data_IF_595005465003
#
_entry.id   IF_595005465003
#
_cell.length_a   1.000
_cell.length_b   1.000
_cell.length_c   1.000
_cell.angle_alpha   90.00
_cell.angle_beta   90.00
_cell.angle_gamma   90.00
#
_symmetry.space_group_name_H-M   'P 1'
#
loop_
_entity.id
_entity.type
_entity.pdbx_description
1 polymer ?
#
# COMPACT_ATOMS: atom_id res chain seq x y z
N UNK A 1 30.85 13.74 -37.26
CA UNK A 1 29.27 12.88 -37.66
C UNK A 1 29.19 12.43 -36.04
N UNK A 2 28.95 13.31 -35.05
CA UNK A 2 28.10 11.89 -33.69
C UNK A 2 27.44 13.42 -33.32
N UNK A 3 26.19 12.86 -33.68
CA UNK A 3 24.35 13.69 -32.93
C UNK A 3 23.56 13.62 -33.35
N UNK A 4 23.85 12.21 -32.61
CA UNK A 4 22.03 11.63 -33.12
C UNK A 4 21.96 10.48 -31.70
N UNK A 5 21.85 10.74 -30.96
CA UNK A 5 21.27 10.57 -29.32
C UNK A 5 21.04 11.46 -28.40
N UNK A 6 19.52 12.03 -28.74
CA UNK A 6 18.48 12.30 -27.68
C UNK A 6 17.04 12.02 -28.36
N UNK A 7 16.84 10.58 -27.55
CA UNK A 7 15.00 10.80 -27.77
C UNK A 7 14.87 10.94 -26.55
N UNK A 8 14.02 11.91 -26.58
CA UNK A 8 12.84 12.59 -25.58
C UNK A 8 12.74 11.84 -24.82
N UNK A 9 12.96 10.98 -23.54
CA UNK A 9 11.57 11.04 -22.42
C UNK A 9 10.75 12.01 -21.76
N UNK A 10 9.83 12.87 -22.77
CA UNK A 10 9.34 13.78 -22.26
C UNK A 10 7.84 13.36 -21.78
N UNK A 11 7.96 12.12 -20.89
CA UNK A 11 6.58 11.50 -20.37
C UNK A 11 6.27 12.53 -19.39
N UNK A 12 5.02 13.13 -19.85
CA UNK A 12 3.84 13.96 -19.20
C UNK A 12 3.40 13.17 -18.48
N UNK A 13 3.28 13.05 -16.96
CA UNK A 13 2.57 13.00 -15.69
C UNK A 13 1.15 13.14 -15.63
N UNK A 14 0.35 12.53 -16.07
CA UNK A 14 -1.08 12.48 -16.08
C UNK A 14 -1.25 12.67 -14.61
N UNK A 15 -2.79 13.65 -14.10
CA UNK A 15 -2.93 13.55 -12.85
C UNK A 15 -3.98 12.40 -12.70
N UNK A 16 -4.05 12.29 -11.57
CA UNK A 16 -5.01 10.92 -10.53
C UNK A 16 -6.27 11.62 -11.50
N UNK A 17 -6.86 10.65 -12.04
CA UNK A 17 -8.19 10.35 -12.17
C UNK A 17 -9.36 9.85 -11.01
N UNK A 18 -10.18 10.17 -11.07
CA UNK A 18 -11.68 10.28 -10.27
C UNK A 18 -11.50 8.60 -10.35
N UNK A 19 -11.47 7.23 -11.28
CA UNK A 19 -10.98 5.78 -11.21
C UNK A 19 -10.09 5.62 -10.77
N UNK A 20 -9.09 6.28 -10.60
CA UNK A 20 -7.50 5.90 -9.94
C UNK A 20 -7.79 6.00 -8.10
N UNK A 21 -8.57 7.48 -7.96
CA UNK A 21 -8.97 7.11 -6.57
C UNK A 21 -9.70 6.86 -6.06
N UNK A 22 -11.01 5.99 -6.60
CA UNK A 22 -11.56 4.61 -6.51
C UNK A 22 -10.57 3.31 -6.27
N UNK A 23 -9.91 3.12 -7.23
CA UNK A 23 -8.80 2.13 -7.28
C UNK A 23 -8.30 1.93 -6.02
N UNK A 24 -7.97 3.13 -5.60
CA UNK A 24 -6.68 2.93 -4.26
C UNK A 24 -7.85 2.71 -3.19
N UNK A 25 -8.83 3.34 -3.10
CA UNK A 25 -10.17 3.03 -1.61
C UNK A 25 -10.05 1.95 -1.86
N UNK A 26 -10.39 1.22 -2.92
CA UNK A 26 -10.37 -0.60 -2.91
C UNK A 26 -9.32 -1.12 -2.28
N UNK A 27 -8.02 -1.22 -2.66
CA UNK A 27 -7.12 -1.18 -2.68
C UNK A 27 -6.96 -0.95 -0.31
N UNK A 28 -7.04 0.16 -0.20
CA UNK A 28 -7.22 0.78 1.26
C UNK A 28 -8.18 -0.24 2.22
N UNK A 29 -8.89 -1.12 1.54
CA UNK A 29 -10.25 -2.04 2.15
C UNK A 29 -9.39 -3.17 2.03
N UNK A 30 -8.29 -3.49 1.20
CA UNK A 30 -7.99 -4.79 1.13
C UNK A 30 -6.94 -5.14 1.93
N UNK A 31 -5.98 -3.64 2.31
CA UNK A 31 -4.87 -4.30 2.93
C UNK A 31 -5.26 -3.93 4.50
N UNK A 32 -6.55 -3.10 4.97
CA UNK A 32 -7.56 -3.15 6.26
C UNK A 32 -8.28 -4.43 6.63
N UNK A 33 -8.63 -5.13 5.40
CA UNK A 33 -9.06 -6.84 5.68
C UNK A 33 -7.92 -7.79 5.93
N UNK A 34 -6.67 -7.48 5.08
CA UNK A 34 -5.58 -8.29 4.99
C UNK A 34 -4.80 -8.03 6.91
N UNK A 35 -4.90 -6.91 7.36
CA UNK A 35 -4.15 -6.69 8.69
C UNK A 35 -4.80 -7.63 9.76
N UNK A 36 -6.32 -7.57 9.51
CA UNK A 36 -7.34 -7.89 10.57
C UNK A 36 -7.49 -9.60 10.54
N UNK A 37 -7.09 -10.24 9.24
CA UNK A 37 -7.12 -11.71 9.20
C UNK A 37 -5.50 -12.21 9.56
N UNK A 38 -4.55 -11.48 9.28
CA UNK A 38 -3.27 -11.60 9.88
C UNK A 38 -3.38 -11.39 11.55
N UNK A 39 -4.10 -10.74 12.37
CA UNK A 39 -3.91 -10.81 13.66
C UNK A 39 -5.20 -11.82 14.01
N UNK A 40 -5.99 -12.58 13.17
CA UNK A 40 -7.09 -13.70 13.69
C UNK A 40 -5.76 -14.34 13.77
N UNK A 41 -5.75 -14.84 12.39
CA UNK A 41 -4.86 -16.23 12.42
C UNK A 41 -3.62 -16.40 12.99
N UNK A 42 -2.57 -15.06 13.08
CA UNK A 42 -1.69 -15.45 14.25
C UNK A 42 -2.30 -15.67 16.18
N UNK A 43 -3.43 -15.55 15.95
CA UNK A 43 -4.14 -15.81 17.58
C UNK A 43 -4.58 -16.94 17.77
N UNK A 44 -4.75 -17.85 16.27
CA UNK A 44 -5.09 -19.35 16.34
C UNK A 44 -4.01 -20.16 15.87
N UNK A 45 -2.71 -19.46 15.46
CA UNK A 45 -1.65 -20.33 15.01
C UNK A 45 -0.56 -20.64 16.31
N UNK A 46 -0.48 -22.39 16.62
CA UNK A 46 -0.02 -23.12 17.64
C UNK A 46 1.46 -22.87 17.30
N UNK A 47 2.06 -22.52 16.30
CA UNK A 47 3.81 -22.30 16.33
C UNK A 47 3.65 -20.90 16.51
N UNK A 48 4.68 -20.96 17.22
CA UNK A 48 5.24 -19.54 17.75
C UNK A 48 5.97 -18.42 16.85
N UNK A 49 7.01 -19.17 15.77
CA UNK A 49 7.71 -18.44 15.29
C UNK A 49 6.37 -18.07 13.69
N UNK A 50 5.71 -19.09 13.68
CA UNK A 50 4.33 -18.57 12.39
C UNK A 50 3.59 -17.92 12.97
N UNK A 51 3.31 -17.77 14.06
CA UNK A 51 2.39 -16.41 14.66
C UNK A 51 3.20 -15.42 14.49
N UNK A 52 4.29 -15.20 14.80
CA UNK A 52 5.27 -13.82 14.83
C UNK A 52 5.31 -13.52 13.01
N UNK A 53 5.44 -14.40 12.60
CA UNK A 53 6.13 -14.04 11.21
C UNK A 53 4.70 -13.43 10.90
N UNK A 54 3.13 -14.16 10.66
CA UNK A 54 2.08 -13.40 10.40
C UNK A 54 1.55 -12.09 10.97
N UNK A 55 2.19 -12.09 12.38
CA UNK A 55 2.19 -10.72 12.96
C UNK A 55 2.50 -10.05 12.51
N UNK A 56 3.58 -9.92 11.99
CA UNK A 56 5.01 -9.17 10.99
C UNK A 56 4.09 -8.58 9.62
N UNK A 57 3.55 -9.52 9.01
CA UNK A 57 2.45 -9.18 7.82
C UNK A 57 2.17 -8.59 8.16
N UNK A 58 0.87 -8.75 9.27
CA UNK A 58 -0.16 -7.85 9.77
C UNK A 58 0.27 -6.12 9.98
N UNK A 59 1.49 -6.24 10.80
CA UNK A 59 2.08 -4.87 11.05
C UNK A 59 2.22 -4.00 9.42
N UNK A 60 3.13 -4.87 7.97
CA UNK A 60 3.21 -4.55 7.15
C UNK A 60 1.77 -3.76 7.06
N UNK A 61 0.61 -4.79 6.16
CA UNK A 61 -0.40 -4.25 6.04
C UNK A 61 -0.78 -2.88 5.92
N UNK A 62 -0.87 -2.73 8.15
CA UNK A 62 -1.20 -1.83 8.87
C UNK A 62 -0.39 -0.31 8.08
N UNK A 63 0.91 -0.38 7.82
CA UNK A 63 1.64 0.32 7.53
C UNK A 63 1.16 0.91 6.04
N UNK A 64 1.34 0.34 5.46
CA UNK A 64 0.75 0.53 3.91
C UNK A 64 -0.70 1.46 3.77
N UNK A 65 -1.60 0.46 4.69
CA UNK A 65 -3.06 1.19 5.05
C UNK A 65 -2.76 2.75 5.37
N UNK A 66 -1.70 2.95 6.06
CA UNK A 66 -1.41 4.36 6.94
C UNK A 66 -1.18 5.46 5.96
N UNK A 67 0.01 4.76 5.50
CA UNK A 67 0.90 5.46 4.16
C UNK A 67 -0.74 5.98 3.46
N UNK A 68 -1.32 5.14 2.83
CA UNK A 68 -2.10 5.58 1.81
C UNK A 68 -3.27 6.45 2.42
N UNK A 69 -3.58 6.18 3.61
CA UNK A 69 -4.53 7.35 4.45
C UNK A 69 -4.09 8.59 4.84
N UNK A 70 -2.47 9.17 4.54
CA UNK A 70 -1.68 10.11 4.72
C UNK A 70 -1.75 11.09 3.72
N UNK A 71 -2.04 10.01 2.87
CA UNK A 71 -1.66 10.58 1.09
C UNK A 71 -3.06 11.03 0.59
N UNK A 72 -4.31 10.63 1.15
CA UNK A 72 -5.43 10.93 1.22
C UNK A 72 -6.57 11.51 1.82
N UNK A 73 -5.80 11.71 3.06
CA UNK A 73 -6.56 12.87 3.99
C UNK A 73 -5.22 13.15 5.22
N UNK A 74 -4.65 14.34 4.32
CA UNK A 74 -2.97 14.80 4.96
C UNK A 74 -3.58 15.37 6.43
N UNK A 75 -5.19 15.65 6.93
CA UNK A 75 -5.29 16.18 8.18
C UNK A 75 -5.90 14.53 8.85
N UNK A 76 -5.77 13.97 8.90
CA UNK A 76 -6.09 12.39 9.91
C UNK A 76 -4.73 12.10 10.86
N UNK A 77 -4.14 13.01 10.27
CA UNK A 77 -2.74 12.65 11.26
C UNK A 77 -2.23 13.06 11.98
N UNK A 78 -2.98 14.19 12.53
CA UNK A 78 -3.06 14.91 14.00
C UNK A 78 -3.17 14.58 15.15
#
# INVERSE_FOLDING_TARGET
MKQQIQQQFGGQYSQLSTKDFNYIKDHMSWELLAMKKCAHYASECEDPQVAQLISQIGEMHQRHYTTLLQYFNPQSVQ
#
